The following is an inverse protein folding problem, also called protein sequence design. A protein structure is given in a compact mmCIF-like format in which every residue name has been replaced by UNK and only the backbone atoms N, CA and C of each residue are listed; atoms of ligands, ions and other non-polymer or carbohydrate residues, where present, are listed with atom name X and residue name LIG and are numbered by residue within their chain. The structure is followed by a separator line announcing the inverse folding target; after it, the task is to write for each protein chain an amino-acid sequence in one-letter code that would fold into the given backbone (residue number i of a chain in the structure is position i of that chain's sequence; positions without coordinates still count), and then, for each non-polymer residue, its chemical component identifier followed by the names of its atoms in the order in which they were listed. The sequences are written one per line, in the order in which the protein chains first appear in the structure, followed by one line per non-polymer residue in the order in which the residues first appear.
data_IF_176717291400
#
_entry.id   IF_176717291400
#
_cell.length_a   1.000
_cell.length_b   1.000
_cell.length_c   1.000
_cell.angle_alpha   90.00
_cell.angle_beta   90.00
_cell.angle_gamma   90.00
#
_symmetry.space_group_name_H-M   'P 1'
#
loop_
_entity.id
_entity.type
_entity.pdbx_description
1 polymer ?
#
# COMPACT_ATOMS: atom_id res chain seq x y z
N UNK A 1 -21.71 -1.55 -12.39
CA UNK A 1 -21.64 -1.89 -14.15
C UNK A 1 -23.04 -2.01 -14.29
N UNK A 2 -23.67 -2.46 -14.44
CA UNK A 2 -25.36 -1.86 -14.70
C UNK A 2 -26.27 -0.60 -14.13
N UNK A 3 -25.63 -0.27 -12.90
CA UNK A 3 -26.27 0.78 -12.65
C UNK A 3 -25.40 1.85 -12.83
N UNK A 4 -24.23 2.00 -12.71
CA UNK A 4 -22.88 2.78 -13.04
C UNK A 4 -23.39 3.51 -14.68
N UNK A 5 -23.66 2.16 -15.83
CA UNK A 5 -24.18 2.49 -16.77
C UNK A 5 -25.12 3.10 -17.27
N UNK A 6 -26.52 3.07 -16.91
CA UNK A 6 -27.70 3.59 -16.23
C UNK A 6 -27.39 5.33 -15.94
N UNK A 7 -26.58 5.26 -14.40
CA UNK A 7 -26.12 6.88 -13.81
C UNK A 7 -25.73 7.53 -14.98
N UNK A 8 -24.10 7.15 -16.29
CA UNK A 8 -24.01 7.92 -16.73
C UNK A 8 -24.57 7.67 -18.13
N UNK A 9 -25.80 7.37 -18.28
CA UNK A 9 -26.86 7.21 -19.37
C UNK A 9 -26.34 6.52 -21.07
N UNK A 10 -25.20 5.76 -20.35
CA UNK A 10 -24.38 4.83 -21.84
C UNK A 10 -25.02 3.02 -21.91
N UNK A 11 -24.80 2.79 -22.68
CA UNK A 11 -24.73 1.38 -22.83
C UNK A 11 -23.86 0.27 -22.14
N UNK A 12 -23.72 -0.56 -21.52
CA UNK A 12 -22.47 -1.42 -21.04
C UNK A 12 -21.71 -1.97 -21.58
N UNK A 13 -22.09 -1.69 -22.97
CA UNK A 13 -20.97 -1.85 -23.88
C UNK A 13 -20.07 -1.14 -24.35
N UNK A 14 -20.52 0.28 -24.43
CA UNK A 14 -19.95 1.32 -24.27
C UNK A 14 -19.08 1.41 -22.69
N UNK A 15 -20.07 1.52 -21.73
CA UNK A 15 -19.06 1.32 -20.58
C UNK A 15 -17.82 0.69 -20.41
N UNK A 16 -18.10 -0.89 -20.78
CA UNK A 16 -17.04 -1.72 -20.90
C UNK A 16 -16.19 -1.05 -21.24
N UNK A 17 -15.80 -1.25 -23.03
CA UNK A 17 -15.52 -0.52 -23.87
C UNK A 17 -14.35 0.27 -23.11
N UNK A 18 -14.77 1.60 -22.18
CA UNK A 18 -14.29 2.06 -21.28
C UNK A 18 -12.81 1.96 -20.57
N UNK A 19 -13.48 1.26 -19.94
CA UNK A 19 -12.94 0.76 -18.06
C UNK A 19 -12.70 -0.78 -17.82
N UNK A 20 -13.15 -1.39 -18.98
CA UNK A 20 -13.13 -2.92 -18.96
C UNK A 20 -13.63 -3.53 -18.19
N UNK A 21 -13.56 -4.46 -17.91
CA UNK A 21 -14.13 -5.51 -16.27
C UNK A 21 -14.70 -4.72 -14.95
N UNK A 22 -15.60 -4.86 -14.36
CA UNK A 22 -15.79 -4.20 -13.19
C UNK A 22 -14.40 -4.53 -12.35
N UNK A 23 -13.38 -5.36 -11.92
CA UNK A 23 -12.44 -5.64 -11.53
C UNK A 23 -11.41 -4.82 -11.69
N UNK A 24 -11.08 -4.30 -13.25
CA UNK A 24 -10.71 -3.34 -13.65
C UNK A 24 -10.65 -2.01 -13.25
N UNK A 25 -11.59 -1.78 -13.23
CA UNK A 25 -12.03 -0.33 -12.32
C UNK A 25 -12.08 -0.35 -11.32
N UNK A 26 -12.39 -1.41 -10.57
CA UNK A 26 -12.08 -1.24 -9.36
C UNK A 26 -10.60 -1.07 -9.10
N UNK A 27 -9.76 -1.96 -9.47
CA UNK A 27 -8.35 -2.27 -9.59
C UNK A 27 -7.83 -0.45 -9.64
N UNK A 28 -8.44 0.27 -10.53
CA UNK A 28 -7.78 1.68 -10.90
C UNK A 28 -8.19 2.33 -10.15
N UNK A 29 -9.70 2.29 -9.50
CA UNK A 29 -10.39 3.09 -8.58
C UNK A 29 -9.31 3.30 -7.09
N UNK A 30 -9.25 1.66 -6.76
CA UNK A 30 -8.51 1.26 -5.63
C UNK A 30 -6.76 1.55 -5.63
N UNK A 31 -6.07 2.10 -6.87
CA UNK A 31 -4.97 2.51 -6.95
C UNK A 31 -5.22 3.98 -7.03
N UNK A 32 -5.94 4.82 -7.44
CA UNK A 32 -6.06 6.28 -7.23
C UNK A 32 -6.44 6.85 -6.24
N UNK A 33 -7.29 6.33 -5.11
CA UNK A 33 -7.71 6.24 -3.42
C UNK A 33 -6.03 5.94 -2.73
N UNK A 34 -5.04 4.94 -2.82
CA UNK A 34 -4.27 4.27 -1.98
C UNK A 34 -3.13 5.50 -2.83
N UNK A 35 -3.12 6.07 -3.73
CA UNK A 35 -1.96 7.12 -4.44
C UNK A 35 -2.38 8.31 -3.76
N UNK A 36 -3.63 8.40 -3.93
CA UNK A 36 -3.84 10.34 -3.01
C UNK A 36 -3.71 10.09 -2.06
N UNK A 37 -3.96 9.26 -0.90
CA UNK A 37 -3.19 8.89 0.05
C UNK A 37 -1.84 8.99 0.51
N UNK A 38 -1.02 8.26 -0.32
CA UNK A 38 0.36 8.31 -0.45
C UNK A 38 0.58 9.60 -0.82
N UNK A 39 0.28 10.34 -1.53
CA UNK A 39 0.43 11.72 -1.90
C UNK A 39 0.14 12.75 -0.68
N UNK A 40 -0.55 12.53 -0.07
CA UNK A 40 -0.69 13.65 0.83
C UNK A 40 -0.37 13.36 2.59
N UNK A 41 -0.24 12.02 2.88
CA UNK A 41 0.85 11.27 3.86
C UNK A 41 2.27 12.19 3.85
N UNK A 42 2.17 13.17 4.79
CA UNK A 42 3.20 13.99 4.97
C UNK A 42 4.51 12.99 6.11
N UNK A 43 5.38 13.32 4.74
CA UNK A 43 6.72 12.77 4.86
C UNK A 43 7.61 13.77 6.05
N UNK A 44 6.87 13.71 7.03
CA UNK A 44 7.69 15.08 8.65
C UNK A 44 9.14 14.46 9.35
N UNK A 45 10.29 14.63 8.33
CA UNK A 45 11.00 13.36 8.63
C UNK A 45 11.51 13.23 7.39
N UNK A 46 12.80 12.63 7.42
CA UNK A 46 13.80 12.31 6.52
C UNK A 46 14.14 10.76 6.70
N UNK A 47 14.36 9.80 6.11
CA UNK A 47 15.05 8.59 6.06
C UNK A 47 14.61 7.49 7.00
N UNK A 48 14.94 6.84 7.17
CA UNK A 48 14.29 5.45 7.70
C UNK A 48 12.95 5.81 8.22
N UNK A 49 13.08 6.53 9.73
CA UNK A 49 11.98 6.89 10.53
C UNK A 49 10.97 7.74 9.87
N UNK A 50 11.38 8.88 9.32
CA UNK A 50 10.05 9.35 8.07
C UNK A 50 9.59 8.80 7.77
N UNK A 51 10.00 7.63 6.73
CA UNK A 51 9.17 6.10 6.01
C UNK A 51 8.37 5.66 6.65
N UNK A 52 8.99 5.61 8.16
CA UNK A 52 8.41 4.62 8.82
C UNK A 52 6.83 4.99 9.56
N UNK A 53 6.98 6.49 9.90
CA UNK A 53 5.98 7.24 10.24
C UNK A 53 4.72 7.77 9.00
N UNK A 54 5.16 7.55 7.70
CA UNK A 54 4.42 7.70 6.48
C UNK A 54 3.59 6.52 6.07
N UNK A 55 4.34 4.96 6.79
CA UNK A 55 3.85 4.09 6.28
C UNK A 55 2.65 3.63 7.50
N UNK A 56 2.72 4.07 8.45
CA UNK A 56 2.02 4.27 9.86
C UNK A 56 0.57 4.55 9.18
N UNK A 57 0.79 5.75 9.04
CA UNK A 57 -0.76 7.20 8.50
C UNK A 57 -1.16 6.61 7.21
N UNK A 58 -0.46 6.08 6.54
CA UNK A 58 -1.02 5.24 5.22
C UNK A 58 -1.89 4.08 5.73
N UNK A 59 -1.38 3.34 6.53
CA UNK A 59 -2.21 2.32 7.14
C UNK A 59 -3.30 2.79 7.83
N UNK A 60 -2.88 3.57 8.57
CA UNK A 60 -3.58 4.52 9.61
C UNK A 60 -5.43 5.08 8.91
N UNK A 61 -5.23 5.77 7.49
CA UNK A 61 -6.06 6.20 6.92
C UNK A 61 -6.74 4.64 6.04
N UNK A 62 -5.94 4.09 5.68
CA UNK A 62 -6.53 2.85 4.82
C UNK A 62 -7.59 2.25 6.08
N UNK A 63 -7.19 1.97 7.29
CA UNK A 63 -7.88 1.40 8.22
C UNK A 63 -9.09 2.24 8.93
N UNK A 64 -9.17 3.42 8.96
CA UNK A 64 -10.27 4.52 9.09
C UNK A 64 -10.92 4.71 7.72
N UNK A 65 -10.94 4.32 6.58
CA UNK A 65 -12.03 4.58 5.37
C UNK A 65 -13.01 3.60 5.13
N UNK A 66 -14.33 3.95 5.88
CA UNK A 66 -15.26 3.18 5.95
C UNK A 66 -15.95 3.13 4.21
N UNK A 67 -15.54 3.82 3.20
CA UNK A 67 -15.51 3.20 2.18
C UNK A 67 -14.93 1.28 1.77
N UNK A 68 -13.48 1.71 1.84
CA UNK A 68 -12.79 0.36 1.79
C UNK A 68 -13.01 -0.78 2.52
N UNK A 69 -13.27 -0.24 4.35
CA UNK A 69 -14.42 -1.76 4.94
C UNK A 69 -15.31 -1.99 4.77
N UNK A 70 -16.40 -1.11 4.06
CA UNK A 70 -17.16 -2.13 3.32
C UNK A 70 -16.86 -2.46 2.35
N UNK A 71 -15.94 -2.61 1.31
CA UNK A 71 -15.86 -3.20 0.33
C UNK A 71 -14.80 -4.81 0.81
N UNK A 72 -14.12 -4.20 1.50
CA UNK A 72 -13.43 -5.29 2.62
C UNK A 72 -14.28 -6.76 2.44
N UNK A 73 -15.23 -6.04 3.23
CA UNK A 73 -16.38 -6.92 4.26
C UNK A 73 -16.99 -7.21 3.37
N UNK A 74 -17.97 -7.23 2.20
CA UNK A 74 -18.67 -6.65 1.47
C UNK A 74 -18.10 -8.58 0.81
N UNK A 75 -16.65 -8.08 -0.08
CA UNK A 75 -16.48 -8.94 -1.14
C UNK A 75 -15.37 -9.37 -0.72
N UNK A 76 -14.88 -10.25 0.22
CA UNK A 76 -13.20 -10.26 0.86
C UNK A 76 -12.47 -10.98 -0.14
N UNK A 77 -13.51 -12.04 -0.33
CA UNK A 77 -12.23 -12.72 -1.91
C UNK A 77 -11.70 -12.07 -2.79
N UNK A 78 -12.97 -11.05 -3.57
CA UNK A 78 -12.47 -9.93 -4.33
C UNK A 78 -11.54 -9.07 -4.11
N UNK A 79 -11.48 -8.64 -2.95
CA UNK A 79 -10.84 -7.41 -2.78
C UNK A 79 -9.44 -8.14 -2.04
N UNK A 80 -9.14 -8.68 -1.12
CA UNK A 80 -7.73 -9.56 -1.53
C UNK A 80 -7.28 -10.19 -2.84
N UNK A 81 -8.16 -10.50 -3.83
CA UNK A 81 -7.59 -10.66 -4.93
C UNK A 81 -6.81 -9.86 -6.01
N UNK A 82 -7.54 -9.03 -5.64
CA UNK A 82 -7.64 -7.34 -6.09
C UNK A 82 -6.47 -6.93 -6.01
N UNK A 83 -6.19 -6.57 -4.57
CA UNK A 83 -5.57 -5.98 -3.77
C UNK A 83 -3.53 -6.70 -3.18
N UNK A 84 -4.18 -8.12 -3.63
CA UNK A 84 -2.63 -8.88 -2.82
C UNK A 84 -2.03 -9.55 -3.91
N UNK A 85 -2.91 -9.79 -5.48
CA UNK A 85 -2.39 -10.86 -6.33
C UNK A 85 -2.04 -10.06 -8.19
N UNK A 86 -1.90 -10.22 -9.10
CA UNK A 86 -2.03 -9.88 -10.35
C UNK A 86 -3.17 -9.64 -11.01
N UNK A 87 -4.28 -9.86 -10.51
CA UNK A 87 -5.57 -9.29 -10.78
C UNK A 87 -5.86 -7.98 -10.71
N UNK A 88 -5.17 -7.46 -9.95
CA UNK A 88 -5.22 -5.59 -10.56
C UNK A 88 -3.50 -5.05 -10.18
N UNK A 89 -3.74 -3.86 -11.15
CA UNK A 89 -1.99 -3.34 -10.92
C UNK A 89 -1.99 -2.68 -9.49
N UNK A 90 -2.72 -2.39 -8.42
CA UNK A 90 -2.84 -1.88 -7.06
C UNK A 90 -1.88 -2.06 -6.24
N UNK A 91 -0.99 -3.03 -6.32
CA UNK A 91 0.28 -3.94 -5.52
C UNK A 91 1.11 -3.73 -6.53
N UNK A 92 1.32 -3.98 -7.22
CA UNK A 92 2.80 -3.10 -8.10
C UNK A 92 2.81 -1.96 -8.35
N UNK A 93 2.21 -0.63 -8.25
CA UNK A 93 2.16 0.11 -8.46
C UNK A 93 2.37 1.07 -7.17
N UNK A 94 2.04 0.15 -5.87
CA UNK A 94 2.46 0.42 -4.59
C UNK A 94 3.14 0.21 -4.21
N UNK A 95 4.11 -0.68 -4.89
CA UNK A 95 5.39 -1.13 -4.84
C UNK A 95 6.37 -0.08 -5.66
N UNK A 96 5.97 0.21 -6.62
CA UNK A 96 7.05 1.05 -7.62
C UNK A 96 7.13 2.70 -6.86
N UNK A 97 5.73 2.87 -6.09
CA UNK A 97 5.40 4.24 -5.67
C UNK A 97 6.73 3.98 -4.21
N UNK A 98 6.73 3.21 -3.58
CA UNK A 98 7.08 3.17 -2.32
C UNK A 98 9.06 3.14 -2.51
N UNK A 99 9.09 2.49 -3.72
CA UNK A 99 10.21 2.57 -4.23
C UNK A 99 11.34 3.54 -4.85
N UNK A 100 10.36 3.87 -5.52
CA UNK A 100 10.86 5.35 -5.49
C UNK A 100 11.25 6.44 -4.31
N UNK A 101 10.38 6.22 -3.24
CA UNK A 101 10.48 7.27 -2.33
C UNK A 101 11.63 6.40 -1.48
N UNK A 102 11.99 5.56 -1.11
CA UNK A 102 12.92 4.51 -0.25
C UNK A 102 14.32 4.95 -1.22
N UNK A 103 14.32 5.17 -2.87
CA UNK A 103 15.39 5.35 -3.41
C UNK A 103 15.91 6.70 -3.37
N UNK A 104 14.91 8.08 -3.58
CA UNK A 104 15.45 9.21 -3.28
C UNK A 104 15.78 9.31 -1.81
N UNK A 105 16.02 8.55 -0.61
CA UNK A 105 16.04 8.68 0.70
C UNK A 105 17.36 8.08 0.43
N UNK A 106 17.46 6.88 -0.09
CA UNK A 106 19.18 6.52 -0.16
C UNK A 106 20.27 7.25 -1.25
N UNK A 107 19.45 8.06 -2.40
CA UNK A 107 20.23 8.72 -2.91
C UNK A 107 21.07 10.49 -2.54
N UNK A 108 19.92 10.52 -1.44
CA UNK A 108 20.17 11.32 -0.46
C UNK A 108 21.01 11.00 0.99
N UNK A 109 21.63 10.13 0.28
CA UNK A 109 22.09 9.47 2.11
C UNK A 109 21.49 9.61 3.58
N UNK A 110 20.05 9.69 3.29
CA UNK A 110 19.83 9.55 4.48
C UNK A 110 18.91 8.18 5.17
N UNK A 111 19.26 7.06 3.90
CA UNK A 111 18.47 5.62 4.20
C UNK A 111 19.91 4.86 3.83
N UNK A 112 20.34 4.06 4.53
CA UNK A 112 20.80 2.63 4.24
C UNK A 112 20.09 1.70 4.40
N UNK A 113 20.00 0.50 3.27
CA UNK A 113 19.73 -0.61 3.15
C UNK A 113 20.87 -1.86 3.13
N UNK A 114 20.81 -3.35 3.65
CA UNK A 114 21.38 -4.06 3.17
C UNK A 114 20.58 -4.82 2.38
N UNK A 115 19.53 -4.47 1.93
CA UNK A 115 18.24 -5.21 0.66
C UNK A 115 18.67 -4.17 -0.77
N UNK A 116 18.38 -4.83 -1.28
CA UNK A 116 18.44 -3.93 -3.01
C UNK A 116 16.76 -3.40 -2.15
N UNK A 117 17.12 -1.80 -3.13
CA UNK A 117 15.80 -1.34 -2.75
C UNK A 117 14.24 -2.03 -3.51
N UNK A 118 14.29 -2.91 -4.58
CA UNK A 118 12.77 -3.24 -4.83
C UNK A 118 12.20 -4.15 -3.78
N UNK A 119 13.37 -5.56 -3.10
CA UNK A 119 13.07 -6.45 -1.76
C UNK A 119 12.27 -5.12 -1.00
N UNK A 120 13.31 -4.21 -0.11
CA UNK A 120 12.61 -3.64 0.44
C UNK A 120 11.57 -3.03 0.45
N UNK A 121 11.46 -2.56 -0.81
CA UNK A 121 10.01 -1.75 -0.63
C UNK A 121 8.87 -3.33 -1.24
N UNK A 122 9.38 -3.99 -1.40
CA UNK A 122 8.14 -5.21 -1.67
C UNK A 122 7.60 -5.32 0.16
N UNK A 123 8.89 -5.81 0.82
CA UNK A 123 9.09 -6.10 2.09
C UNK A 123 8.12 -4.92 3.25
N UNK A 124 8.32 -3.91 2.52
CA UNK A 124 7.14 -2.81 3.47
C UNK A 124 5.95 -2.95 3.11
N UNK A 125 5.33 -3.26 1.66
CA UNK A 125 4.54 -3.21 1.49
C UNK A 125 3.24 -4.13 2.04
N UNK A 126 4.47 -5.50 1.91
CA UNK A 126 3.68 -6.76 2.75
C UNK A 126 3.11 -6.64 4.10
N UNK A 127 4.12 -5.84 4.79
CA UNK A 127 4.24 -5.51 6.20
C UNK A 127 2.89 -4.80 6.29
N UNK A 128 2.87 -3.93 5.90
CA UNK A 128 1.78 -2.72 5.76
C UNK A 128 0.39 -3.74 4.93
N UNK A 129 0.23 -4.77 4.35
CA UNK A 129 -0.89 -5.28 3.82
C UNK A 129 -1.33 -6.21 5.07
N UNK A 130 -0.12 -6.80 5.88
CA UNK A 130 -0.50 -7.65 6.60
C UNK A 130 -1.35 -7.12 7.89
N UNK A 131 -1.70 -5.48 7.85
CA UNK A 131 -1.68 -4.94 9.23
C UNK A 131 -3.56 -4.02 8.17
N UNK A 132 -3.40 -4.13 7.34
CA UNK A 132 -4.75 -3.32 6.47
C UNK A 132 -5.82 -4.87 6.45
N UNK A 133 -5.72 -5.85 6.10
CA UNK A 133 -6.41 -7.26 6.06
C UNK A 133 -6.47 -7.89 7.23
N UNK A 134 -6.10 -7.71 8.50
CA UNK A 134 -6.13 -8.42 9.16
C UNK A 134 -7.64 -8.71 9.83
N UNK A 135 -8.58 -8.25 9.56
CA UNK A 135 -9.79 -8.49 9.83
C UNK A 135 -10.93 -9.43 9.01
N UNK A 136 -10.29 -9.13 7.53
CA UNK A 136 -10.58 -10.28 6.60
C UNK A 136 -10.03 -11.47 6.79
N UNK A 137 -8.98 -11.97 7.07
CA UNK A 137 -7.45 -12.89 7.59
C UNK A 137 -7.73 -13.72 8.59
N UNK A 138 -7.91 -13.04 9.98
CA UNK A 138 -7.96 -13.41 11.06
C UNK A 138 -8.72 -12.87 12.05
N UNK A 139 -9.39 -12.16 11.72
CA UNK A 139 -10.54 -11.45 12.19
C UNK A 139 -10.30 -10.81 13.71
N UNK A 140 -9.43 -10.17 13.76
CA UNK A 140 -8.90 -9.46 14.87
C UNK A 140 -8.59 -7.56 14.01
N UNK A 141 -8.91 -6.94 15.06
CA UNK A 141 -8.71 -5.71 14.44
C UNK A 141 -7.27 -4.90 13.31
N UNK A 142 -7.51 -4.08 12.66
CA UNK A 142 -6.88 -3.35 12.02
C UNK A 142 -5.87 -2.90 12.98
N UNK A 143 -4.31 -3.05 12.93
CA UNK A 143 -3.59 -2.30 13.62
C UNK A 143 -2.09 -1.51 12.91
N UNK A 144 -2.37 0.14 12.41
CA UNK A 144 -1.64 0.95 12.09
C UNK A 144 -0.23 0.91 12.80
N UNK A 145 -0.33 1.07 14.14
CA UNK A 145 0.99 1.09 15.14
C UNK A 145 1.82 0.18 15.01
N UNK A 146 1.38 -1.80 14.85
CA UNK A 146 2.38 -2.48 14.61
C UNK A 146 2.63 -2.18 13.18
N UNK A 147 2.44 -1.78 12.06
CA UNK A 147 2.46 -1.46 11.03
C UNK A 147 3.80 -0.49 10.76
N UNK A 148 3.75 0.58 11.49
CA UNK A 148 5.02 1.73 11.65
C UNK A 148 5.87 0.86 12.39
N UNK A 149 5.61 0.35 13.52
CA UNK A 149 6.79 -0.34 14.24
C UNK A 149 7.64 -1.34 13.38
N UNK A 150 6.74 -2.53 12.67
CA UNK A 150 7.81 -3.47 12.14
C UNK A 150 8.12 -2.62 11.03
N UNK A 151 7.66 -1.93 10.12
CA UNK A 151 8.12 -0.41 9.01
C UNK A 151 9.91 -0.49 9.89
N UNK A 152 9.27 0.52 10.67
CA UNK A 152 10.84 1.18 11.37
C UNK A 152 11.71 -0.19 11.81
N UNK A 153 11.36 -1.49 12.09
CA UNK A 153 12.29 -2.12 12.14
C UNK A 153 12.80 -2.57 11.15
N UNK A 154 12.64 -2.05 9.44
CA UNK A 154 12.83 -3.17 8.40
C UNK A 154 14.20 -2.09 7.58
N UNK A 155 13.75 -0.55 8.29
CA UNK A 155 14.18 0.35 7.83
C UNK A 155 15.71 0.74 8.88
N UNK A 156 16.06 0.19 9.98
CA UNK A 156 16.75 0.62 11.12
C UNK A 156 17.66 -0.07 10.57
N UNK A 157 19.31 0.68 10.64
CA UNK A 157 20.79 0.20 10.01
C UNK A 157 20.81 -1.20 10.72
N UNK A 158 20.50 -1.90 10.85
CA UNK A 158 21.03 -3.52 11.84
C UNK A 158 22.11 -3.56 11.53
N UNK A 159 23.37 -3.46 10.72
CA UNK A 159 24.46 -3.87 10.36
C UNK A 159 25.73 -2.92 11.06
N UNK A 160 25.96 -2.30 12.05
CA UNK A 160 26.71 -1.40 12.96
C UNK A 160 26.99 -2.75 14.46
N UNK A 161 27.89 -3.19 14.09
CA UNK A 161 28.55 -4.35 15.48
C UNK A 161 29.47 -4.99 14.97
N UNK A 162 29.86 -5.69 14.07
CA UNK A 162 31.31 -6.21 13.44
C UNK A 162 31.81 -6.23 13.57
N UNK A 163 32.68 -5.05 13.59
CA UNK A 163 33.85 -4.24 13.11
C UNK A 163 34.92 -3.14 13.94
N UNK A 164 34.83 -3.18 15.18
CA UNK A 164 35.29 -2.34 15.76
C UNK A 164 35.59 -3.21 17.05
N UNK A 165 35.81 -4.72 17.46
CA UNK A 165 36.96 -5.02 18.15
C UNK A 165 38.08 -5.51 16.96
N UNK A 166 39.17 -5.47 17.13
CA UNK A 166 40.07 -5.90 16.95
C UNK A 166 41.60 -4.83 17.20
#
# INVERSE_FOLDING_TARGET
MRELAAELGISRATLHRWVGSRDHLLGEILWAEAAATLDNVSFTGRGGEGLAEAIGTFVHTVNTSAPFRTFLRSEPERALRLLTTKASLVQSRTIDKLRALLADEIAAGRLRSPLPVADLAYLLVRVGESFIYTDVITGDEPDAAKARTAARMLLEDHFRDATTAS
#
